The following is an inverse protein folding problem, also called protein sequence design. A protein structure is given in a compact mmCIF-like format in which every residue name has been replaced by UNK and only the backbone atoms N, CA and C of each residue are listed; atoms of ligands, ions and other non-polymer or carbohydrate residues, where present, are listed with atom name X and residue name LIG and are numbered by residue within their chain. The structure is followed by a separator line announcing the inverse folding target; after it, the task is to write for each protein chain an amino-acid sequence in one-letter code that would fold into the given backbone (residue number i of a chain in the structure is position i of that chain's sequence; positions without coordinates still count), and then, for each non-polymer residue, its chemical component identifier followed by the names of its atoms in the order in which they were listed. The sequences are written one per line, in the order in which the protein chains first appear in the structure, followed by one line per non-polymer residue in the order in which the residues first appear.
data_IF_022429165440
#
_entry.id   IF_022429165440
#
_cell.length_a   1.000
_cell.length_b   1.000
_cell.length_c   1.000
_cell.angle_alpha   90.00
_cell.angle_beta   90.00
_cell.angle_gamma   90.00
#
_symmetry.space_group_name_H-M   'P 1'
#
loop_
_entity.id
_entity.type
_entity.pdbx_description
1 polymer ?
#
# COMPACT_ATOMS: atom_id res chain seq x y z
N UNK A 1 7.68 -12.79 15.05
CA UNK A 1 7.90 -13.22 16.22
C UNK A 1 6.74 -14.25 16.59
N UNK A 2 5.87 -14.83 15.74
CA UNK A 2 4.79 -15.58 16.43
C UNK A 2 5.00 -17.12 16.12
N UNK A 3 5.88 -17.15 14.96
CA UNK A 3 6.19 -18.62 14.45
C UNK A 3 6.60 -19.30 15.51
N UNK A 4 7.58 -19.14 16.46
CA UNK A 4 7.82 -20.03 17.32
C UNK A 4 6.70 -20.52 18.45
N UNK A 5 5.07 -20.25 18.37
CA UNK A 5 4.30 -20.48 19.24
C UNK A 5 3.23 -21.88 17.94
N UNK A 6 4.01 -21.69 16.67
CA UNK A 6 3.34 -23.18 16.12
C UNK A 6 2.55 -22.72 14.64
N UNK A 7 2.40 -23.55 13.88
CA UNK A 7 1.92 -23.32 12.67
C UNK A 7 0.20 -23.07 12.89
N UNK A 8 -0.32 -23.36 13.56
CA UNK A 8 -2.09 -22.60 13.96
C UNK A 8 -1.85 -21.01 14.20
N UNK A 9 -0.86 -20.76 15.11
CA UNK A 9 -0.38 -19.45 15.34
C UNK A 9 -0.43 -18.13 14.16
N UNK A 10 0.82 -19.27 13.34
CA UNK A 10 1.28 -18.50 12.26
C UNK A 10 -0.13 -18.20 11.32
N UNK A 11 -0.81 -19.13 11.20
CA UNK A 11 -1.80 -19.33 10.19
C UNK A 11 -3.11 -18.21 10.38
N UNK A 12 -3.25 -18.07 11.72
CA UNK A 12 -4.17 -17.01 12.26
C UNK A 12 -3.86 -15.75 12.24
N UNK A 13 -2.35 -15.08 12.21
CA UNK A 13 -2.05 -14.15 12.03
C UNK A 13 -2.04 -13.57 10.68
N UNK A 14 -1.72 -14.52 10.02
CA UNK A 14 -1.28 -14.67 8.45
C UNK A 14 -2.33 -14.04 7.87
N UNK A 15 -3.58 -15.00 8.22
CA UNK A 15 -4.87 -14.55 7.75
C UNK A 15 -5.25 -13.31 8.38
N UNK A 16 -4.66 -12.75 9.82
CA UNK A 16 -5.53 -11.54 10.15
C UNK A 16 -4.72 -10.00 9.32
N UNK A 17 -3.40 -10.70 8.90
CA UNK A 17 -2.78 -9.40 8.22
C UNK A 17 -3.26 -9.22 7.11
N UNK A 18 -3.76 -10.39 6.42
CA UNK A 18 -4.40 -10.53 4.84
C UNK A 18 -5.63 -9.34 5.14
N UNK A 19 -6.70 -9.67 5.78
CA UNK A 19 -7.87 -9.23 6.20
C UNK A 19 -7.41 -7.54 6.12
N UNK A 20 -6.58 -7.37 7.36
CA UNK A 20 -5.48 -5.97 7.64
C UNK A 20 -5.50 -5.35 6.41
N UNK A 21 -4.88 -5.62 5.47
CA UNK A 21 -4.09 -5.43 4.19
C UNK A 21 -5.57 -4.63 3.41
N UNK A 22 -6.96 -5.66 2.75
CA UNK A 22 -8.28 -5.07 2.40
C UNK A 22 -8.68 -4.07 3.49
N UNK A 23 -8.71 -3.76 4.71
CA UNK A 23 -9.03 -2.29 5.30
C UNK A 23 -8.20 -1.22 4.42
N UNK A 24 -6.87 -1.53 4.28
CA UNK A 24 -6.15 -0.67 3.49
C UNK A 24 -6.46 0.16 2.54
N UNK A 25 -7.75 -0.88 1.59
CA UNK A 25 -8.12 0.05 0.18
C UNK A 25 -9.08 1.18 1.10
N UNK A 26 -10.06 1.34 1.88
CA UNK A 26 -11.18 2.25 2.42
C UNK A 26 -10.33 3.47 3.04
N UNK A 27 -8.67 2.94 3.32
CA UNK A 27 -7.68 4.30 4.09
C UNK A 27 -7.45 4.90 2.47
N UNK A 28 -7.18 4.99 1.33
CA UNK A 28 -7.11 5.30 0.19
C UNK A 28 -8.10 6.98 0.40
N UNK A 29 -9.22 6.47 0.72
CA UNK A 29 -10.27 7.59 0.51
C UNK A 29 -9.61 9.02 0.95
N UNK A 30 -9.06 9.20 2.42
CA UNK A 30 -8.72 10.16 3.13
C UNK A 30 -7.47 10.27 2.71
N UNK A 31 -6.73 9.16 2.71
CA UNK A 31 -4.93 9.16 2.90
C UNK A 31 -4.62 9.74 1.39
N UNK A 32 -5.19 9.38 0.34
CA UNK A 32 -4.95 9.78 -1.38
C UNK A 32 -5.19 11.44 -1.35
N UNK A 33 -6.83 11.40 -1.04
CA UNK A 33 -7.43 12.82 -1.20
C UNK A 33 -7.04 13.55 -0.33
N UNK A 34 -6.92 13.23 0.54
CA UNK A 34 -6.33 14.17 1.75
C UNK A 34 -4.74 14.79 0.79
N UNK A 35 -4.22 14.21 0.90
CA UNK A 35 -2.53 14.29 0.61
C UNK A 35 -2.07 15.12 -0.61
N UNK A 36 -3.21 15.03 -1.78
CA UNK A 36 -3.18 15.86 -2.88
C UNK A 36 -3.60 17.09 -2.30
N UNK A 37 -5.31 17.27 -1.63
CA UNK A 37 -5.61 18.72 -1.05
C UNK A 37 -4.84 19.47 -0.15
N UNK A 38 -4.04 18.79 1.00
CA UNK A 38 -2.78 19.03 1.91
C UNK A 38 -1.55 19.91 0.88
N UNK A 39 -0.86 19.45 -0.13
CA UNK A 39 -0.05 19.55 -0.51
C UNK A 39 -0.24 20.66 -1.27
N UNK A 40 -1.21 20.57 -1.89
CA UNK A 40 -2.28 21.85 -2.85
C UNK A 40 -1.93 23.13 -1.83
N UNK A 41 -2.69 23.17 -0.61
CA UNK A 41 -2.81 24.36 -0.21
C UNK A 41 -1.55 24.35 0.76
N UNK A 42 -0.71 23.29 0.96
CA UNK A 42 0.79 24.08 1.25
C UNK A 42 1.37 24.69 0.47
N UNK A 43 1.49 24.61 -0.83
CA UNK A 43 2.42 24.90 -1.81
C UNK A 43 1.70 26.50 -1.97
N UNK A 44 0.43 26.61 -2.01
CA UNK A 44 -0.50 27.76 -2.07
C UNK A 44 -0.16 28.86 -1.20
N UNK A 45 0.51 28.50 -0.04
CA UNK A 45 0.27 28.86 1.43
C UNK A 45 -0.45 29.14 2.52
N UNK A 46 -1.73 28.80 1.86
CA UNK A 46 -2.79 28.46 2.39
C UNK A 46 -2.69 27.62 3.76
N UNK A 47 -1.94 27.05 4.61
CA UNK A 47 -1.85 26.63 5.63
C UNK A 47 -3.14 26.13 6.86
N UNK A 48 -3.96 27.40 6.88
CA UNK A 48 -4.93 27.16 7.02
C UNK A 48 -5.94 26.49 6.69
N UNK A 49 -6.20 26.15 5.34
CA UNK A 49 -7.13 25.08 4.59
C UNK A 49 -6.12 24.03 4.37
N UNK A 50 -4.85 24.07 4.63
CA UNK A 50 -4.39 22.33 4.64
C UNK A 50 -4.75 21.89 6.20
N UNK A 51 -4.64 22.32 7.09
CA UNK A 51 -4.74 22.16 8.89
C UNK A 51 -6.64 21.91 8.44
N UNK A 52 -7.37 22.36 7.71
CA UNK A 52 -9.13 22.17 7.80
C UNK A 52 -8.91 20.99 7.21
N UNK A 53 -8.64 20.71 5.96
CA UNK A 53 -8.27 19.54 5.35
C UNK A 53 -7.71 18.13 6.56
N UNK A 54 -6.75 18.57 7.03
CA UNK A 54 -6.74 17.34 7.96
C UNK A 54 -7.53 16.95 9.28
N UNK A 55 -8.50 18.20 9.41
CA UNK A 55 -9.77 18.02 10.33
C UNK A 55 -10.63 17.20 9.70
N UNK A 56 -10.92 17.22 8.59
CA UNK A 56 -12.40 16.55 7.67
C UNK A 56 -12.04 15.37 7.17
N UNK A 57 -10.52 14.90 7.19
CA UNK A 57 -10.07 13.61 7.12
C UNK A 57 -9.57 12.92 8.19
N UNK A 58 -9.81 13.36 9.33
CA UNK A 58 -9.81 13.04 10.54
C UNK A 58 -11.13 12.62 10.94
N UNK A 59 -11.94 13.24 10.44
CA UNK A 59 -13.78 13.04 10.84
C UNK A 59 -14.62 11.88 10.02
N UNK A 60 -13.61 11.70 8.80
CA UNK A 60 -13.43 10.50 8.10
C UNK A 60 -13.19 9.57 8.13
N UNK A 61 -11.74 9.91 8.57
CA UNK A 61 -11.14 8.42 9.05
C UNK A 61 -11.88 8.09 10.12
N UNK A 62 -12.26 8.53 10.84
CA UNK A 62 -12.80 7.87 12.47
C UNK A 62 -14.12 7.47 12.18
N UNK A 63 -15.22 7.95 11.13
CA UNK A 63 -16.31 7.42 10.87
C UNK A 63 -16.40 5.85 10.23
N UNK A 64 -15.19 6.15 9.20
CA UNK A 64 -15.05 4.99 8.35
C UNK A 64 -14.42 3.82 8.99
N UNK A 65 -13.36 4.29 9.96
CA UNK A 65 -13.18 3.21 11.41
C UNK A 65 -14.84 2.57 11.67
N UNK A 66 -14.99 3.23 12.39
CA UNK A 66 -15.91 2.86 13.62
C UNK A 66 -17.57 2.12 12.41
N UNK A 67 -17.29 2.91 11.31
CA UNK A 67 -17.98 1.46 10.49
C UNK A 67 -17.73 0.48 10.07
N UNK A 68 -16.33 0.06 10.30
CA UNK A 68 -15.56 -1.16 9.44
C UNK A 68 -15.56 -1.52 11.22
N UNK A 69 -15.02 -1.10 12.00
CA UNK A 69 -15.34 -1.96 13.07
C UNK A 69 -16.90 -2.55 13.62
N UNK A 70 -17.75 -1.97 13.35
CA UNK A 70 -19.04 -2.13 13.89
C UNK A 70 -19.48 -3.08 12.75
N UNK A 71 -19.13 -3.09 11.20
CA UNK A 71 -19.25 -4.09 10.19
C UNK A 71 -18.39 -5.84 10.68
N UNK A 72 -17.32 -5.51 10.66
CA UNK A 72 -16.19 -6.40 11.03
C UNK A 72 -16.42 -7.07 12.06
N UNK A 73 -16.17 -6.48 13.29
CA UNK A 73 -16.01 -7.54 14.80
C UNK A 73 -17.17 -8.61 14.95
N UNK A 74 -18.14 -8.22 14.78
CA UNK A 74 -19.23 -9.25 14.85
C UNK A 74 -18.92 -10.07 14.13
N UNK A 75 -18.52 -10.51 13.14
CA UNK A 75 -18.13 -11.44 11.87
C UNK A 75 -16.99 -12.02 11.36
N UNK A 76 -15.73 -11.64 12.08
CA UNK A 76 -14.54 -12.13 13.20
C UNK A 76 -14.39 -13.54 13.07
N UNK A 77 -15.09 -14.00 14.13
CA UNK A 77 -14.83 -15.71 13.50
C UNK A 77 -15.23 -16.03 12.33
N UNK A 78 -16.47 -16.04 11.97
CA UNK A 78 -17.15 -16.17 10.45
C UNK A 78 -16.29 -15.68 9.28
N UNK A 79 -15.56 -14.84 9.62
CA UNK A 79 -14.50 -14.66 8.35
C UNK A 79 -13.44 -15.52 8.12
N UNK A 80 -12.89 -15.98 9.34
CA UNK A 80 -11.45 -17.77 9.28
C UNK A 80 -12.76 -18.53 8.90
N UNK A 81 -13.72 -18.78 8.95
CA UNK A 81 -14.39 -20.00 8.89
C UNK A 81 -14.41 -19.57 7.71
N UNK A 82 -15.07 -18.68 6.59
CA UNK A 82 -15.09 -18.83 5.40
C UNK A 82 -13.66 -19.13 4.63
N UNK A 83 -12.53 -18.96 5.12
CA UNK A 83 -10.93 -19.45 4.94
C UNK A 83 -10.85 -20.57 5.32
N UNK A 84 -12.01 -21.63 5.45
CA UNK A 84 -11.68 -22.74 5.90
C UNK A 84 -10.74 -23.36 7.07
N UNK A 85 -10.39 -21.95 8.06
CA UNK A 85 -9.69 -21.88 9.37
C UNK A 85 -10.51 -23.21 10.49
N UNK A 86 -9.28 -23.75 10.85
CA UNK A 86 -9.64 -24.66 11.89
C UNK A 86 -10.01 -23.74 13.09
N UNK A 87 -11.15 -24.75 14.28
CA UNK A 87 -11.33 -24.37 15.35
C UNK A 87 -10.29 -23.43 16.07
N UNK A 88 -9.39 -23.88 16.01
CA UNK A 88 -8.19 -22.85 17.11
C UNK A 88 -7.51 -22.21 16.28
N UNK A 89 -7.29 -22.11 14.39
CA UNK A 89 -6.78 -21.19 13.98
C UNK A 89 -8.12 -19.78 14.05
N UNK A 90 -9.38 -20.59 14.33
CA UNK A 90 -10.42 -18.95 14.17
C UNK A 90 -10.36 -18.64 15.45
N UNK A 91 -10.09 -19.40 16.36
CA UNK A 91 -10.04 -18.75 17.67
C UNK A 91 -8.87 -17.80 18.22
N UNK A 92 -8.00 -18.30 17.61
CA UNK A 92 -6.34 -17.55 17.77
C UNK A 92 -6.79 -16.24 16.84
N UNK A 93 -7.01 -16.52 15.77
CA UNK A 93 -7.50 -15.71 14.70
C UNK A 93 -8.41 -14.55 15.27
N UNK A 94 -9.64 -14.73 15.82
CA UNK A 94 -10.45 -13.71 16.64
C UNK A 94 -9.42 -13.17 18.04
N UNK A 95 -8.79 -13.69 18.44
CA UNK A 95 -7.86 -13.19 19.56
C UNK A 95 -6.72 -12.08 19.05
N UNK A 96 -6.45 -12.34 17.84
CA UNK A 96 -5.65 -11.21 17.57
C UNK A 96 -6.57 -10.33 16.57
N UNK A 97 -7.05 -10.55 15.58
CA UNK A 97 -7.95 -9.44 14.57
C UNK A 97 -9.03 -9.00 15.26
N UNK A 98 -9.49 -9.54 16.14
CA UNK A 98 -10.46 -8.78 17.30
C UNK A 98 -10.04 -7.89 17.86
N UNK A 99 -9.00 -7.75 18.61
CA UNK A 99 -8.04 -6.70 19.17
C UNK A 99 -7.68 -5.60 18.18
N UNK A 100 -7.40 -6.07 16.90
CA UNK A 100 -6.91 -4.93 15.59
C UNK A 100 -8.21 -4.07 15.06
N UNK A 101 -9.35 -5.01 15.11
CA UNK A 101 -10.74 -4.38 14.68
C UNK A 101 -11.37 -3.30 15.80
N UNK A 102 -10.80 -3.33 16.75
CA UNK A 102 -11.58 -2.51 17.63
C UNK A 102 -10.55 -1.52 18.21
N UNK A 103 -9.84 -1.17 17.71
CA UNK A 103 -8.49 -0.50 17.76
C UNK A 103 -8.28 -0.13 16.44
N UNK A 104 -9.22 -0.13 15.92
CA UNK A 104 -9.14 -0.02 14.23
C UNK A 104 -9.13 1.39 13.97
N UNK A 105 -9.73 2.42 14.82
CA UNK A 105 -9.50 4.04 14.58
C UNK A 105 -8.12 4.33 14.88
N UNK A 106 -7.19 3.30 15.32
CA UNK A 106 -5.76 4.00 15.96
C UNK A 106 -4.98 3.93 14.26
N UNK A 107 -5.29 2.98 13.66
CA UNK A 107 -4.61 2.39 12.59
C UNK A 107 -4.90 3.57 11.59
N UNK A 108 -6.10 3.73 11.23
CA UNK A 108 -6.92 4.88 10.42
C UNK A 108 -6.29 6.53 10.94
N UNK A 109 -5.96 6.29 12.18
CA UNK A 109 -5.56 8.20 12.35
C UNK A 109 -3.81 7.91 12.38
N UNK A 110 -3.20 6.81 12.20
CA UNK A 110 -1.76 6.32 12.10
C UNK A 110 -1.51 6.79 10.26
N UNK A 111 -2.33 6.27 9.71
CA UNK A 111 -2.20 6.34 8.09
C UNK A 111 -2.02 7.85 7.84
N UNK A 112 -3.46 8.06 8.31
CA UNK A 112 -3.83 9.92 7.96
C UNK A 112 -2.62 10.69 8.55
N UNK A 113 -1.85 10.91 9.61
CA UNK A 113 -0.82 11.56 9.93
C UNK A 113 0.44 11.27 9.27
N UNK A 114 0.68 9.83 9.13
CA UNK A 114 1.36 9.34 7.87
C UNK A 114 1.86 10.74 6.65
N UNK A 115 0.21 10.37 6.38
CA UNK A 115 0.12 11.13 4.56
C UNK A 115 0.14 12.49 4.78
N UNK A 116 -0.46 13.24 6.14
CA UNK A 116 -0.40 14.67 6.65
C UNK A 116 0.41 15.06 6.66
N UNK A 117 1.75 14.59 7.03
CA UNK A 117 3.24 15.19 7.33
C UNK A 117 4.20 14.59 6.51
N UNK A 118 3.76 13.59 5.27
CA UNK A 118 4.41 13.37 4.23
C UNK A 118 3.83 15.09 2.94
N UNK A 119 2.94 14.68 2.92
CA UNK A 119 2.07 15.73 2.22
C UNK A 119 2.22 17.46 2.53
N UNK A 120 2.51 17.96 3.89
CA UNK A 120 3.13 19.17 4.44
C UNK A 120 4.92 18.90 4.23
N UNK A 121 5.50 18.53 3.24
CA UNK A 121 6.83 18.18 3.06
C UNK A 121 7.81 18.01 4.24
N UNK A 122 7.49 17.25 5.36
CA UNK A 122 8.32 16.28 6.61
C UNK A 122 7.85 15.33 6.45
N UNK A 123 9.00 14.73 5.85
CA UNK A 123 8.99 12.98 5.94
C UNK A 123 10.02 12.62 6.83
N UNK A 124 10.93 12.91 7.75
CA UNK A 124 12.03 12.93 8.48
C UNK A 124 10.77 12.68 10.34
N UNK A 125 9.73 13.71 10.43
CA UNK A 125 9.27 13.48 11.51
C UNK A 125 8.09 11.66 11.52
N UNK A 126 7.46 11.27 10.39
CA UNK A 126 7.19 9.52 10.18
C UNK A 126 7.95 8.98 10.33
N UNK A 127 9.36 9.06 9.73
CA UNK A 127 10.37 8.24 9.49
C UNK A 127 10.69 8.11 11.41
N UNK A 128 10.81 9.19 11.56
CA UNK A 128 12.04 8.68 12.81
C UNK A 128 10.37 7.93 13.95
N UNK A 129 9.40 8.35 13.97
CA UNK A 129 8.31 7.91 14.65
C UNK A 129 8.32 6.23 14.48
N UNK A 130 8.39 6.33 12.96
CA UNK A 130 7.94 4.68 12.80
C UNK A 130 8.93 4.00 12.75
N UNK A 131 10.67 4.36 13.57
CA UNK A 131 11.71 3.61 13.54
C UNK A 131 11.08 3.44 15.11
N UNK A 132 10.79 4.24 15.84
CA UNK A 132 10.92 3.85 17.33
C UNK A 132 9.68 3.28 17.76
N UNK A 133 8.41 3.49 16.78
CA UNK A 133 7.47 2.62 17.33
C UNK A 133 7.76 0.47 16.55
N UNK A 134 8.24 0.96 15.69
CA UNK A 134 9.08 -0.69 15.22
C UNK A 134 9.90 -1.07 16.43
N UNK A 135 10.57 -0.44 16.97
CA UNK A 135 11.22 -1.34 18.00
C UNK A 135 10.43 -1.13 19.20
N UNK A 136 9.81 0.03 19.53
CA UNK A 136 9.03 -0.64 20.85
C UNK A 136 7.42 -2.20 20.48
N UNK A 137 7.72 -1.80 18.96
CA UNK A 137 6.35 -3.29 19.12
C UNK A 137 7.23 -4.20 19.02
N UNK A 138 8.76 -4.32 18.67
CA UNK A 138 9.52 -6.02 19.35
C UNK A 138 9.94 -6.00 20.40
N UNK A 139 9.87 -5.18 21.07
CA UNK A 139 9.80 -5.45 22.91
C UNK A 139 8.83 -5.49 23.29
N UNK A 140 7.74 -4.61 22.81
CA UNK A 140 6.33 -5.33 23.23
C UNK A 140 5.84 -6.71 23.25
N UNK A 141 6.50 -7.20 21.80
CA UNK A 141 5.79 -8.67 20.84
C UNK A 141 6.59 -9.41 22.36
N UNK A 142 8.06 -8.68 22.42
CA UNK A 142 8.57 -10.36 23.59
C UNK A 142 8.42 -10.46 24.58
N UNK A 143 7.30 -9.65 25.51
CA UNK A 143 6.87 -8.95 26.67
C UNK A 143 5.99 -9.72 26.57
N UNK A 144 5.01 -9.36 25.69
CA UNK A 144 3.21 -9.94 25.91
C UNK A 144 3.84 -11.32 24.99
N UNK A 145 4.23 -11.40 24.00
CA UNK A 145 4.02 -13.19 23.25
C UNK A 145 4.50 -14.05 24.36
N UNK A 146 5.71 -13.94 25.12
CA UNK A 146 6.35 -14.96 25.82
C UNK A 146 6.37 -14.71 27.34
N UNK A 147 5.89 -14.18 27.98
CA UNK A 147 5.56 -13.40 29.18
C UNK A 147 6.57 -12.95 29.96
N UNK A 148 7.41 -12.19 29.28
CA UNK A 148 8.97 -11.98 29.75
C UNK A 148 8.78 -10.37 30.57
N UNK A 149 9.39 -10.07 31.83
CA UNK A 149 9.78 -9.06 32.96
C UNK A 149 8.71 -8.95 33.37
N UNK A 150 7.66 -10.37 33.80
CA UNK A 150 6.41 -9.99 34.80
C UNK A 150 5.49 -9.68 34.01
N UNK A 151 5.48 -9.93 32.36
CA UNK A 151 4.20 -9.55 31.68
C UNK A 151 3.39 -11.16 31.14
N UNK A 152 1.63 -11.31 31.48
CA UNK A 152 1.12 -12.57 31.06
C UNK A 152 1.68 -12.69 30.00
N UNK A 153 1.81 -14.25 29.81
CA UNK A 153 1.41 -14.77 28.73
C UNK A 153 0.52 -14.76 27.85
N UNK A 154 0.65 -13.82 26.96
CA UNK A 154 -0.78 -13.97 25.83
C UNK A 154 -0.62 -14.69 24.82
N UNK A 155 0.42 -14.96 24.28
CA UNK A 155 0.56 -15.66 23.25
C UNK A 155 0.48 -14.99 21.87
N UNK A 156 -0.43 -15.38 20.87
CA UNK A 156 -1.35 -14.82 19.46
C UNK A 156 -1.69 -13.68 20.13
N UNK A 157 -2.84 -12.92 21.09
CA UNK A 157 -3.55 -11.88 21.61
C UNK A 157 -2.34 -11.00 21.99
N UNK A 158 -1.10 -11.35 22.73
CA UNK A 158 0.08 -10.37 22.92
C UNK A 158 0.37 -9.99 21.92
N UNK A 159 0.76 -10.30 20.73
CA UNK A 159 1.03 -10.05 19.42
C UNK A 159 -0.33 -8.66 18.89
N UNK A 160 -0.99 -8.91 19.14
CA UNK A 160 -1.93 -7.99 18.67
C UNK A 160 -1.79 -6.67 19.41
N UNK A 161 -1.88 -6.83 20.98
CA UNK A 161 -1.62 -5.85 22.41
C UNK A 161 -0.58 -5.40 21.83
N UNK A 162 0.51 -5.73 21.71
CA UNK A 162 1.93 -5.55 20.96
C UNK A 162 1.29 -3.94 20.40
N UNK A 163 0.72 -4.75 19.05
CA UNK A 163 0.72 -3.39 18.04
C UNK A 163 -0.40 -2.69 17.97
N UNK A 164 -1.27 -2.59 18.85
CA UNK A 164 -2.21 -1.79 19.17
C UNK A 164 -1.18 -0.43 20.10
N UNK A 165 -0.96 -1.49 20.96
CA UNK A 165 0.26 -0.13 22.20
C UNK A 165 1.25 0.69 20.90
N UNK A 166 1.84 -0.31 20.45
CA UNK A 166 2.73 0.28 19.51
C UNK A 166 1.69 1.35 18.37
N UNK A 167 0.84 0.89 18.21
CA UNK A 167 0.01 2.24 17.33
C UNK A 167 -0.28 3.24 18.46
N UNK A 168 -0.92 2.91 19.76
CA UNK A 168 -1.07 4.30 20.36
C UNK A 168 0.53 5.10 20.98
N UNK A 169 1.23 4.76 21.13
CA UNK A 169 2.82 5.41 21.06
C UNK A 169 2.94 6.31 20.09
N UNK A 170 2.79 5.41 18.81
CA UNK A 170 2.90 6.52 17.38
C UNK A 170 2.16 7.23 17.20
N UNK A 171 0.61 7.25 17.49
CA UNK A 171 -0.11 8.45 17.80
C UNK A 171 -0.11 9.62 18.98
N UNK A 172 0.56 9.15 19.94
CA UNK A 172 1.10 10.14 21.05
C UNK A 172 2.37 10.44 20.47
N UNK A 173 3.72 10.49 19.52
CA UNK A 173 4.95 10.93 19.24
C UNK A 173 4.05 11.85 18.02
N UNK A 174 3.30 11.30 17.32
CA UNK A 174 2.26 12.65 16.03
C UNK A 174 1.85 13.48 16.85
N UNK A 175 1.30 13.60 17.78
CA UNK A 175 0.65 14.72 18.66
C UNK A 175 1.61 15.54 18.94
N UNK A 176 2.82 14.56 19.80
CA UNK A 176 3.88 15.44 20.52
C UNK A 176 4.69 16.82 19.23
N UNK A 177 4.71 15.87 18.57
CA UNK A 177 5.85 16.58 17.08
C UNK A 177 4.74 17.73 16.67
N UNK A 178 3.41 17.10 15.85
CA UNK A 178 2.33 18.10 15.69
C UNK A 178 1.89 19.56 16.22
N UNK A 179 2.63 19.57 18.01
CA UNK A 179 2.01 20.66 18.87
C UNK A 179 3.19 21.43 19.10
N UNK A 180 4.49 20.85 18.83
CA UNK A 180 6.07 21.31 18.59
C UNK A 180 6.35 22.45 17.47
N UNK A 181 5.73 22.19 16.36
CA UNK A 181 6.31 22.81 15.01
C UNK A 181 5.28 23.61 14.35
N UNK A 182 5.92 24.54 13.99
CA UNK A 182 5.12 25.76 13.23
C UNK A 182 4.05 25.14 12.02
N UNK A 183 3.65 25.76 11.91
CA UNK A 183 2.66 25.46 10.67
C UNK A 183 2.02 24.76 10.87
N UNK A 184 1.89 23.95 11.81
CA UNK A 184 0.88 22.57 12.06
C UNK A 184 -0.42 23.00 13.90
N UNK A 185 -1.43 22.86 13.47
CA UNK A 185 -2.86 23.22 14.55
C UNK A 185 -3.65 23.07 13.57
N UNK A 186 -4.54 22.35 14.67
CA UNK A 186 -6.08 22.00 14.16
C UNK A 186 -7.55 22.87 14.27
N UNK A 187 -7.59 22.80 12.81
CA UNK A 187 -9.07 23.62 12.11
C UNK A 187 -9.99 23.16 12.20
N UNK A 188 -10.96 23.16 13.25
CA UNK A 188 -12.30 22.38 13.30
C UNK A 188 -13.10 23.46 12.81
N UNK A 189 -13.13 22.98 11.05
CA UNK A 189 -14.02 23.82 9.91
C UNK A 189 -14.41 23.03 9.38
N UNK A 190 -15.71 22.75 9.50
CA UNK A 190 -16.39 21.65 8.70
C UNK A 190 -16.49 22.40 7.38
N UNK A 191 -16.45 21.98 6.19
CA UNK A 191 -16.73 22.54 4.83
C UNK A 191 -17.36 21.69 3.50
N UNK A 192 -18.60 21.41 3.14
CA UNK A 192 -19.05 20.76 2.11
C UNK A 192 -18.07 20.84 0.61
N UNK A 193 -18.18 21.82 0.73
CA UNK A 193 -16.91 21.94 -0.94
C UNK A 193 -15.33 21.50 -0.53
N UNK A 194 -14.91 21.38 0.54
CA UNK A 194 -13.37 20.83 0.68
C UNK A 194 -14.03 19.22 0.88
N UNK A 195 -15.05 18.73 1.28
CA UNK A 195 -15.04 17.30 1.90
C UNK A 195 -15.64 16.59 0.89
N UNK A 196 -16.46 17.24 -0.19
CA UNK A 196 -16.33 16.62 -1.33
C UNK A 196 -15.50 16.63 -2.34
N UNK A 197 -14.88 17.66 -2.20
CA UNK A 197 -13.38 17.58 -3.25
C UNK A 197 -12.40 16.47 -2.46
N UNK A 198 -12.37 16.22 -1.82
CA UNK A 198 -11.83 15.21 -0.66
C UNK A 198 -12.01 13.89 -1.26
N UNK A 199 -13.57 13.66 -1.17
CA UNK A 199 -14.13 12.32 -1.86
C UNK A 199 -13.98 11.94 -3.53
N UNK A 200 -13.80 13.30 -4.10
CA UNK A 200 -14.00 13.32 -5.79
C UNK A 200 -12.72 12.78 -5.86
N UNK A 201 -11.43 13.01 -5.04
CA UNK A 201 -10.23 12.31 -4.98
C UNK A 201 -9.93 11.08 -4.54
N UNK A 202 -10.41 10.97 -3.59
CA UNK A 202 -10.18 9.72 -2.57
C UNK A 202 -11.20 8.47 -3.10
N UNK A 203 -12.20 8.54 -3.28
CA UNK A 203 -12.79 7.90 -3.70
C UNK A 203 -12.43 6.65 -5.26
N UNK A 204 -12.31 7.83 -6.11
CA UNK A 204 -11.68 6.92 -7.39
C UNK A 204 -10.64 6.09 -7.27
N UNK A 205 -9.38 6.78 -6.20
CA UNK A 205 -8.35 5.95 -5.88
C UNK A 205 -8.65 5.06 -5.43
N UNK A 206 -9.46 4.73 -4.28
CA UNK A 206 -9.98 3.56 -3.08
C UNK A 206 -10.70 2.13 -4.37
N UNK A 207 -11.38 2.99 -5.62
CA UNK A 207 -11.97 1.60 -6.64
C UNK A 207 -10.95 1.49 -7.25
N UNK A 208 -9.57 2.25 -7.20
CA UNK A 208 -8.64 1.86 -8.22
C UNK A 208 -8.15 0.73 -7.50
N UNK A 209 -7.72 0.77 -6.15
CA UNK A 209 -7.00 -0.02 -5.06
C UNK A 209 -8.02 -1.47 -5.22
N UNK A 210 -8.91 -1.27 -4.73
CA UNK A 210 -10.18 -2.27 -4.68
C UNK A 210 -10.48 -3.15 -5.87
N UNK A 211 -10.49 -2.74 -6.93
CA UNK A 211 -10.45 -3.30 -8.42
C UNK A 211 -8.91 -4.19 -8.61
N UNK A 212 -8.11 -3.19 -8.65
CA UNK A 212 -7.15 -3.79 -8.74
C UNK A 212 -6.45 -4.97 -7.72
N UNK A 213 -6.94 -5.10 -6.10
CA UNK A 213 -7.09 -6.42 -5.77
C UNK A 213 -7.97 -7.52 -5.75
N UNK A 214 -8.97 -7.30 -6.59
CA UNK A 214 -9.72 -8.30 -7.57
C UNK A 214 -9.10 -8.57 -7.99
N UNK A 215 -8.73 -8.04 -9.47
CA UNK A 215 -8.19 -8.31 -10.55
C UNK A 215 -6.57 -9.21 -9.95
N UNK A 216 -5.84 -9.23 -9.21
CA UNK A 216 -4.99 -9.30 -9.15
C UNK A 216 -5.16 -10.97 -8.36
N UNK A 217 -6.24 -11.17 -7.81
CA UNK A 217 -6.94 -12.54 -7.15
C UNK A 217 -7.03 -13.65 -7.91
N UNK A 218 -7.79 -12.59 -9.37
CA UNK A 218 -8.02 -13.22 -10.56
C UNK A 218 -6.84 -13.84 -11.07
N UNK A 219 -5.76 -13.15 -11.30
CA UNK A 219 -4.17 -13.01 -11.56
C UNK A 219 -3.86 -14.54 -10.91
N UNK A 220 -4.02 -14.63 -9.75
CA UNK A 220 -3.34 -15.64 -8.67
C UNK A 220 -3.82 -17.09 -9.70
N UNK A 221 -5.49 -16.66 -9.44
CA UNK A 221 -6.20 -18.54 -9.61
C UNK A 221 -6.21 -18.41 -11.11
N UNK A 222 -5.73 -18.08 -11.92
CA UNK A 222 -4.97 -18.23 -13.15
C UNK A 222 -3.43 -18.79 -13.08
N UNK A 223 -2.09 -18.16 -12.25
CA UNK A 223 -1.02 -18.90 -11.87
C UNK A 223 -1.60 -20.18 -11.18
N UNK A 224 -2.83 -20.40 -10.40
CA UNK A 224 -2.81 -21.48 -9.35
C UNK A 224 -3.23 -22.65 -10.37
N UNK A 225 -3.93 -22.24 -11.57
CA UNK A 225 -4.34 -23.30 -12.33
C UNK A 225 -3.60 -24.27 -13.20
N UNK A 226 -2.33 -24.11 -13.13
CA UNK A 226 -0.73 -24.59 -13.89
C UNK A 226 -0.13 -25.62 -12.88
N UNK A 227 0.41 -24.83 -11.73
CA UNK A 227 0.76 -26.62 -10.85
C UNK A 227 0.67 -25.63 -9.19
N UNK A 228 0.79 -26.17 -8.10
CA UNK A 228 1.16 -25.64 -7.14
C UNK A 228 2.60 -25.34 -7.15
N UNK A 229 3.35 -25.86 -7.71
CA UNK A 229 5.12 -24.82 -7.31
C UNK A 229 4.97 -23.89 -8.16
N UNK A 230 4.42 -23.46 -9.72
CA UNK A 230 4.15 -22.09 -10.07
C UNK A 230 3.34 -21.15 -9.15
N UNK A 231 2.43 -21.59 -8.42
CA UNK A 231 1.89 -20.69 -7.26
C UNK A 231 2.70 -20.27 -6.28
N UNK A 232 3.59 -21.30 -5.72
CA UNK A 232 4.56 -20.97 -4.75
C UNK A 232 5.61 -20.23 -4.83
N UNK A 233 6.63 -20.36 -5.90
CA UNK A 233 6.99 -20.19 -6.72
C UNK A 233 6.70 -18.36 -7.02
N UNK A 234 5.29 -18.24 -7.35
CA UNK A 234 4.47 -17.01 -7.64
C UNK A 234 4.89 -16.21 -6.45
N UNK A 235 4.97 -16.82 -5.72
CA UNK A 235 4.66 -15.89 -4.15
C UNK A 235 5.64 -15.82 -3.49
N UNK A 236 6.36 -16.49 -3.62
CA UNK A 236 7.78 -16.31 -3.10
C UNK A 236 8.60 -15.07 -4.10
N UNK A 237 8.08 -14.68 -5.45
CA UNK A 237 8.48 -13.95 -6.09
C UNK A 237 7.95 -12.19 -5.81
N UNK A 238 6.44 -12.29 -5.31
CA UNK A 238 6.01 -11.75 -4.94
C UNK A 238 6.68 -10.67 -3.69
N UNK A 239 7.25 -11.55 -2.46
CA UNK A 239 7.57 -10.96 -1.35
C UNK A 239 8.82 -10.34 -1.76
N UNK A 240 9.65 -10.80 -2.79
CA UNK A 240 11.18 -10.69 -3.41
C UNK A 240 10.80 -9.11 -3.58
N UNK A 241 9.59 -8.91 -4.99
CA UNK A 241 9.56 -7.77 -5.85
C UNK A 241 8.66 -6.67 -4.31
N UNK A 242 8.19 -7.09 -3.65
CA UNK A 242 7.59 -6.45 -2.57
C UNK A 242 8.01 -5.25 -2.27
N UNK A 243 9.83 -5.27 -1.75
CA UNK A 243 10.88 -4.35 -1.96
C UNK A 243 10.68 -3.41 -2.77
N UNK A 244 11.09 -3.45 -4.20
CA UNK A 244 10.33 -2.32 -5.20
C UNK A 244 9.08 -1.98 -5.08
N UNK A 245 7.80 -2.60 -4.77
CA UNK A 245 6.51 -2.06 -4.66
C UNK A 245 7.06 -1.27 -3.49
N UNK A 246 7.88 -1.25 -2.50
CA UNK A 246 7.74 -0.01 -1.12
C UNK A 246 8.58 0.98 -1.58
N UNK A 247 9.48 0.88 -2.81
CA UNK A 247 10.23 2.42 -3.53
C UNK A 247 9.42 3.38 -4.32
N UNK A 248 8.37 2.13 -5.11
CA UNK A 248 7.91 2.88 -6.42
C UNK A 248 6.81 3.92 -5.11
N UNK A 249 6.16 3.39 -4.32
CA UNK A 249 5.32 3.78 -3.50
C UNK A 249 5.69 4.73 -2.56
N UNK A 250 7.27 4.99 -2.37
CA UNK A 250 7.54 6.04 -1.78
C UNK A 250 8.22 7.14 -2.53
N UNK A 251 8.42 6.54 -3.84
CA UNK A 251 8.57 8.10 -5.04
C UNK A 251 7.31 8.21 -5.52
N UNK A 252 5.97 7.98 -5.11
CA UNK A 252 4.75 8.12 -5.10
C UNK A 252 4.28 9.01 -4.59
N UNK A 253 4.61 9.24 -3.21
CA UNK A 253 3.69 9.87 -2.75
C UNK A 253 4.81 11.22 -2.20
N UNK A 254 6.39 11.19 -2.51
CA UNK A 254 7.25 12.54 -3.03
C UNK A 254 6.49 13.25 -4.21
N UNK A 255 6.20 12.88 -5.03
CA UNK A 255 5.77 12.97 -6.52
C UNK A 255 4.42 13.95 -6.26
N UNK A 256 3.59 13.07 -5.41
CA UNK A 256 2.31 13.67 -4.92
C UNK A 256 2.63 14.94 -3.72
N UNK A 257 4.00 15.50 -3.07
CA UNK A 257 4.20 16.13 -2.18
C UNK A 257 4.35 17.05 -3.00
N UNK A 258 5.22 17.07 -3.96
CA UNK A 258 6.19 17.96 -4.82
C UNK A 258 5.48 18.54 -5.72
N UNK A 259 4.93 17.73 -7.03
CA UNK A 259 3.79 18.34 -7.82
C UNK A 259 2.47 19.26 -7.28
N UNK A 260 2.32 18.51 -5.97
CA UNK A 260 1.33 19.25 -5.46
C UNK A 260 1.52 20.80 -4.95
N UNK A 261 2.84 20.96 -4.36
CA UNK A 261 3.42 22.12 -3.98
C UNK A 261 3.73 22.97 -5.15
N UNK A 262 4.29 22.29 -6.03
CA UNK A 262 4.43 23.29 -7.09
C UNK A 262 3.05 23.77 -8.15
N UNK A 263 2.49 22.91 -8.00
CA UNK A 263 0.46 23.14 -8.37
C UNK A 263 -0.21 24.19 -7.71
N UNK A 264 0.52 24.34 -6.34
CA UNK A 264 -0.37 25.03 -5.15
C UNK A 264 0.23 26.29 -5.51
N UNK A 265 1.91 26.49 -5.90
CA UNK A 265 2.36 27.64 -6.34
C UNK A 265 2.14 28.39 -7.47
N UNK A 266 1.23 27.90 -7.89
CA UNK A 266 0.77 28.58 -9.51
C UNK A 266 2.18 28.10 -10.77
N UNK A 267 3.07 27.06 -10.31
CA UNK A 267 4.06 27.08 -11.15
C UNK A 267 4.18 25.44 -12.15
N UNK A 268 3.08 25.59 -12.98
CA UNK A 268 2.79 24.15 -13.74
C UNK A 268 3.92 23.38 -14.41
N UNK A 269 5.14 24.48 -14.92
CA UNK A 269 6.33 24.08 -15.78
C UNK A 269 6.73 23.41 -14.25
N UNK A 270 7.44 23.77 -13.71
CA UNK A 270 8.00 23.25 -12.18
C UNK A 270 7.65 22.22 -12.08
N UNK A 271 5.91 21.93 -12.15
CA UNK A 271 5.42 20.87 -11.22
C UNK A 271 5.64 19.80 -12.53
N UNK A 272 5.30 19.76 -13.97
CA UNK A 272 5.86 19.09 -14.68
C UNK A 272 7.44 18.36 -14.61
N UNK A 273 8.62 18.99 -14.38
CA UNK A 273 9.67 19.03 -14.35
C UNK A 273 10.11 18.01 -13.09
N UNK A 274 9.49 18.34 -11.89
CA UNK A 274 9.27 17.65 -10.27
C UNK A 274 8.69 16.13 -10.87
N UNK A 275 7.86 16.60 -11.71
CA UNK A 275 6.95 15.02 -11.88
C UNK A 275 7.83 13.91 -13.24
N UNK A 276 9.18 14.55 -13.87
CA UNK A 276 9.14 13.63 -14.84
C UNK A 276 11.18 13.25 -13.98
N UNK A 277 11.64 14.28 -13.00
CA UNK A 277 12.91 13.93 -11.99
C UNK A 277 12.49 13.02 -11.23
N UNK A 278 11.37 13.08 -10.34
CA UNK A 278 11.04 12.03 -9.44
C UNK A 278 10.77 10.92 -10.50
N UNK A 279 10.27 10.42 -11.18
CA UNK A 279 9.69 9.72 -12.14
C UNK A 279 11.23 8.78 -12.87
N UNK A 280 12.21 9.64 -12.75
CA UNK A 280 13.86 8.92 -13.37
C UNK A 280 14.53 8.78 -12.17
N UNK A 281 14.20 9.28 -11.21
CA UNK A 281 15.08 8.93 -9.98
C UNK A 281 14.51 7.30 -9.53
N UNK A 282 12.79 7.25 -9.48
CA UNK A 282 12.32 6.20 -9.38
C UNK A 282 12.66 5.11 -10.40
N UNK A 283 12.71 5.41 -11.00
CA UNK A 283 13.15 4.14 -12.85
C UNK A 283 14.85 3.93 -12.31
N UNK A 284 15.33 4.39 -11.89
CA UNK A 284 16.77 4.42 -11.67
C UNK A 284 16.99 3.34 -10.59
N UNK A 285 16.19 3.76 -9.37
CA UNK A 285 16.42 2.98 -8.15
C UNK A 285 15.57 1.41 -8.29
N UNK A 286 14.57 1.44 -9.02
CA UNK A 286 13.63 0.12 -9.44
C UNK A 286 14.20 -0.39 -10.61
N UNK A 287 14.85 0.04 -11.30
CA UNK A 287 15.42 -0.58 -12.80
C UNK A 287 17.09 -1.01 -11.55
N UNK A 288 17.69 -0.40 -10.79
CA UNK A 288 18.58 -1.36 -10.18
C UNK A 288 18.93 -2.69 -9.43
N UNK A 289 17.35 -2.80 -8.94
CA UNK A 289 17.12 -3.37 -8.45
C UNK A 289 16.28 -4.73 -9.44
N UNK A 290 15.66 -4.16 -10.18
CA UNK A 290 15.17 -5.12 -11.13
C UNK A 290 16.53 -5.47 -12.08
N UNK A 291 17.67 -5.05 -12.25
CA UNK A 291 18.88 -5.51 -12.89
C UNK A 291 19.43 -7.01 -11.55
N UNK A 292 19.56 -6.80 -10.09
CA UNK A 292 18.98 -7.83 -9.04
C UNK A 292 18.35 -8.61 -9.34
N UNK A 293 16.95 -8.62 -10.01
CA UNK A 293 16.05 -9.17 -9.68
C UNK A 293 16.45 -10.44 -11.07
N UNK A 294 17.15 -9.31 -12.94
CA UNK A 294 17.35 -10.06 -13.62
C UNK A 294 18.77 -11.43 -13.56
N UNK A 295 19.69 -11.04 -12.93
CA UNK A 295 20.97 -11.49 -12.84
C UNK A 295 21.00 -12.37 -11.58
N UNK A 296 20.32 -12.05 -10.67
CA UNK A 296 20.58 -13.53 -9.20
C UNK A 296 18.82 -13.63 -8.96
N UNK A 297 18.24 -14.21 -9.66
CA UNK A 297 16.85 -14.85 -8.94
C UNK A 297 17.08 -15.93 -8.26
N UNK A 298 18.26 -16.55 -8.49
CA UNK A 298 18.48 -18.23 -7.84
C UNK A 298 18.71 -18.24 -6.68
N UNK A 299 19.88 -16.71 -6.60
CA UNK A 299 20.28 -16.80 -4.93
C UNK A 299 19.51 -15.80 -4.14
N UNK A 300 18.25 -14.82 -4.44
CA UNK A 300 17.08 -14.79 -3.47
C UNK A 300 16.39 -15.64 -3.55
N UNK A 301 16.22 -16.53 -4.51
CA UNK A 301 15.52 -17.73 -4.02
C UNK A 301 15.68 -18.57 -3.20
N UNK A 302 16.99 -18.74 -2.90
CA UNK A 302 17.45 -19.61 -2.19
C UNK A 302 17.54 -19.40 -0.77
N UNK A 303 17.04 -17.98 -0.14
CA UNK A 303 17.06 -17.54 0.77
C UNK A 303 16.20 -18.34 1.68
N UNK A 304 14.95 -18.64 0.75
CA UNK A 304 13.58 -18.88 1.02
C UNK A 304 12.95 -20.53 0.62
N UNK A 305 13.47 -20.82 0.11
CA UNK A 305 13.53 -22.50 0.11
C UNK A 305 14.82 -23.41 -1.02
N UNK A 306 14.85 -24.61 -0.73
CA UNK A 306 16.04 -25.73 -1.17
C UNK A 306 15.27 -26.08 -1.94
N UNK A 307 13.59 -26.09 -2.58
CA UNK A 307 13.13 -26.83 -3.42
C UNK A 307 13.55 -26.45 -4.71
N UNK A 308 14.06 -27.15 -5.15
CA UNK A 308 14.94 -26.69 -6.90
C UNK A 308 13.62 -26.17 -7.97
N UNK A 309 12.48 -27.20 -8.18
CA UNK A 309 11.19 -26.94 -9.06
C UNK A 309 10.94 -25.63 -8.43
N UNK A 310 10.66 -25.17 -7.09
CA UNK A 310 10.06 -23.67 -7.17
C UNK A 310 11.12 -22.56 -7.57
N UNK A 311 12.58 -22.82 -7.04
CA UNK A 311 13.42 -21.46 -7.41
C UNK A 311 13.78 -21.61 -8.79
N UNK A 312 13.34 -22.49 -9.88
CA UNK A 312 13.35 -22.53 -10.98
C UNK A 312 12.36 -21.77 -11.74
N UNK A 313 10.85 -22.14 -11.49
CA UNK A 313 9.55 -21.36 -11.64
C UNK A 313 9.89 -19.90 -10.93
N UNK A 314 10.44 -20.03 -9.78
CA UNK A 314 9.95 -18.36 -9.33
C UNK A 314 11.50 -17.25 -10.06
N UNK A 315 12.45 -18.32 -10.74
CA UNK A 315 13.31 -17.37 -11.49
C UNK A 315 13.56 -16.64 -13.05
N UNK A 316 12.16 -18.03 -13.44
CA UNK A 316 11.87 -17.02 -15.14
C UNK A 316 11.03 -16.03 -14.32
N UNK A 317 9.63 -15.90 -12.94
CA UNK A 317 9.44 -14.83 -12.60
C UNK A 317 10.15 -13.69 -12.10
N UNK A 318 11.04 -13.78 -11.22
CA UNK A 318 11.60 -12.69 -11.01
C UNK A 318 12.66 -11.66 -12.71
N UNK A 319 13.07 -12.75 -13.52
CA UNK A 319 13.51 -12.36 -14.76
C UNK A 319 12.98 -11.20 -15.41
N UNK A 320 11.34 -12.28 -15.69
CA UNK A 320 10.59 -11.20 -16.59
C UNK A 320 10.24 -9.78 -15.45
N UNK A 321 9.50 -9.95 -14.10
CA UNK A 321 9.45 -8.79 -13.57
C UNK A 321 10.61 -7.63 -13.34
N UNK A 322 11.34 -8.04 -13.18
CA UNK A 322 13.24 -7.55 -13.67
C UNK A 322 13.15 -6.56 -14.98
N UNK A 323 12.39 -7.01 -15.76
CA UNK A 323 12.79 -5.96 -16.63
C UNK A 323 11.76 -5.20 -16.77
N UNK A 324 10.40 -5.22 -16.21
CA UNK A 324 9.74 -4.45 -16.07
C UNK A 324 9.25 -3.44 -14.87
N UNK A 325 10.34 -3.20 -13.91
CA UNK A 325 10.89 -2.58 -12.75
C UNK A 325 10.66 -1.14 -13.38
N UNK A 326 11.57 -0.60 -14.27
CA UNK A 326 11.65 0.93 -15.25
C UNK A 326 10.52 1.57 -15.10
N UNK A 327 9.73 0.47 -15.98
CA UNK A 327 8.15 1.06 -16.64
C UNK A 327 7.14 1.24 -15.38
N UNK A 328 7.12 -0.02 -14.52
CA UNK A 328 6.54 0.18 -13.19
C UNK A 328 6.97 1.25 -12.34
N UNK A 329 8.14 1.49 -11.93
CA UNK A 329 8.39 3.15 -11.61
C UNK A 329 8.22 4.41 -12.47
N UNK A 330 7.63 4.28 -13.48
CA UNK A 330 7.15 5.24 -14.35
C UNK A 330 5.55 5.05 -14.17
N UNK A 331 4.84 4.18 -13.85
CA UNK A 331 3.32 3.81 -14.12
C UNK A 331 3.27 4.57 -12.52
N UNK A 332 4.24 4.47 -11.33
CA UNK A 332 3.60 4.44 -10.08
C UNK A 332 3.77 6.20 -9.55
N UNK A 333 4.92 6.96 -10.50
CA UNK A 333 5.17 8.38 -10.42
C UNK A 333 4.12 8.99 -10.97
N UNK A 334 4.14 8.45 -12.31
CA UNK A 334 3.15 9.45 -13.00
C UNK A 334 1.48 9.04 -12.86
N UNK A 335 1.20 8.43 -12.27
CA UNK A 335 -0.43 8.07 -12.21
C UNK A 335 -0.72 8.74 -10.96
N UNK A 336 0.43 9.05 -9.71
CA UNK A 336 0.17 10.10 -8.54
C UNK A 336 0.24 11.41 -9.12
N UNK A 337 1.15 11.85 -9.99
CA UNK A 337 1.20 13.20 -10.52
C UNK A 337 0.10 13.49 -11.19
N UNK A 338 -0.64 12.29 -11.98
CA UNK A 338 -1.78 12.63 -12.87
C UNK A 338 -2.94 12.95 -11.83
N UNK A 339 -3.24 12.04 -10.97
CA UNK A 339 -4.20 12.93 -9.85
C UNK A 339 -3.53 13.99 -8.83
N UNK A 340 -3.05 14.31 -8.77
CA UNK A 340 -2.68 15.66 -8.04
C UNK A 340 -3.16 16.81 -9.20
N UNK A 341 -2.61 16.93 -10.16
CA UNK A 341 -3.33 17.41 -10.92
C UNK A 341 -4.72 17.34 -11.48
N UNK A 342 -5.29 16.27 -10.76
CA UNK A 342 -6.72 17.03 -10.87
C UNK A 342 -7.32 15.51 -11.79
N UNK A 343 -6.48 14.77 -12.86
CA UNK A 343 -6.67 14.12 -13.64
C UNK A 343 -7.33 12.72 -13.09
N UNK A 344 -7.81 12.44 -12.18
CA UNK A 344 -7.67 11.43 -11.19
C UNK A 344 -8.43 10.15 -12.07
N UNK A 345 -10.16 10.44 -13.16
CA UNK A 345 -10.85 9.66 -13.69
C UNK A 345 -9.48 9.06 -14.81
N UNK A 346 -8.85 9.77 -15.23
CA UNK A 346 -7.89 9.35 -16.60
C UNK A 346 -6.45 8.48 -15.76
N UNK A 347 -6.37 8.49 -14.68
CA UNK A 347 -5.43 7.57 -13.88
C UNK A 347 -6.35 5.94 -13.87
N UNK A 348 -7.43 6.15 -13.21
CA UNK A 348 -8.72 5.16 -12.86
C UNK A 348 -8.49 4.38 -14.51
N UNK A 349 -8.88 4.92 -15.41
CA UNK A 349 -9.56 4.34 -16.73
C UNK A 349 -8.14 3.61 -17.19
N UNK A 350 -6.75 4.26 -17.75
CA UNK A 350 -5.29 3.47 -17.48
C UNK A 350 -4.98 2.63 -16.52
N UNK A 351 -4.90 2.78 -15.76
CA UNK A 351 -5.09 1.53 -14.44
C UNK A 351 -5.43 0.53 -14.89
N UNK A 352 -7.00 0.60 -14.55
CA UNK A 352 -7.85 -0.86 -15.34
C UNK A 352 -7.99 -0.94 -16.47
N UNK A 353 -7.76 -0.17 -17.25
CA UNK A 353 -8.16 -1.00 -18.79
C UNK A 353 -7.19 -1.84 -19.78
N UNK A 354 -5.44 -0.82 -18.70
CA UNK A 354 -4.52 -1.70 -19.15
C UNK A 354 -4.68 -2.97 -18.45
N UNK A 355 -4.68 -2.93 -17.24
CA UNK A 355 -4.58 -4.30 -16.72
C UNK A 355 -6.06 -5.43 -17.05
N UNK A 356 -6.70 -5.23 -17.31
CA UNK A 356 -7.92 -6.00 -17.77
C UNK A 356 -7.70 -6.42 -19.38
N UNK A 357 -7.58 -5.38 -19.97
CA UNK A 357 -7.07 -5.55 -21.72
C UNK A 357 -6.02 -6.49 -21.93
N UNK A 358 -4.57 -5.85 -21.75
CA UNK A 358 -3.95 -6.43 -21.73
C UNK A 358 -2.48 -7.28 -21.22
N UNK A 359 -3.24 -7.83 -19.64
CA UNK A 359 -2.76 -8.54 -18.85
C UNK A 359 -3.70 -9.50 -18.37
N UNK A 360 -5.18 -9.38 -17.54
CA UNK A 360 -5.80 -10.57 -17.28
C UNK A 360 -6.57 -11.26 -18.36
N UNK A 361 -7.50 -10.81 -19.55
CA UNK A 361 -7.90 -10.83 -20.90
C UNK A 361 -6.91 -12.18 -21.73
N UNK A 362 -5.76 -11.80 -21.75
CA UNK A 362 -4.36 -12.36 -22.83
C UNK A 362 -4.31 -13.85 -21.86
N UNK A 363 -3.75 -13.30 -20.28
CA UNK A 363 -3.23 -14.43 -19.40
C UNK A 363 -4.33 -15.48 -19.22
N UNK A 364 -5.70 -15.09 -18.97
CA UNK A 364 -7.17 -16.31 -19.21
C UNK A 364 -7.06 -17.12 -20.53
N UNK A 365 -6.63 -16.45 -21.51
CA UNK A 365 -6.65 -16.89 -22.74
C UNK A 365 -5.56 -17.77 -23.29
N UNK A 366 -4.23 -17.77 -22.44
CA UNK A 366 -3.39 -18.56 -22.87
C UNK A 366 -3.71 -19.96 -21.86
N UNK A 367 -4.10 -19.79 -20.70
CA UNK A 367 -4.31 -20.72 -19.84
C UNK A 367 -5.50 -21.73 -20.32
N UNK A 368 -6.54 -20.87 -21.04
CA UNK A 368 -7.68 -22.09 -21.58
C UNK A 368 -7.06 -22.46 -23.14
N UNK A 369 -6.28 -22.12 -23.57
CA UNK A 369 -5.48 -22.81 -24.93
C UNK A 369 -4.62 -23.87 -24.05
N UNK A 370 -3.96 -24.05 -23.26
CA UNK A 370 -2.95 -24.64 -22.32
C UNK A 370 -1.51 -24.14 -22.79
N UNK A 371 -1.56 -23.19 -23.19
CA UNK A 371 0.30 -22.53 -23.69
C UNK A 371 1.04 -22.20 -22.22
N UNK A 372 1.97 -22.70 -22.21
CA UNK A 372 3.05 -22.35 -21.23
C UNK A 372 3.02 -21.17 -20.13
N UNK A 373 3.16 -21.03 -18.98
CA UNK A 373 3.24 -20.29 -17.62
C UNK A 373 4.33 -18.98 -18.47
N UNK A 374 4.98 -19.15 -19.02
CA UNK A 374 6.05 -18.15 -19.60
C UNK A 374 5.14 -16.83 -20.41
N UNK A 375 3.93 -17.60 -20.96
CA UNK A 375 3.42 -16.58 -21.65
C UNK A 375 2.41 -15.68 -20.91
N UNK A 376 2.01 -16.02 -19.52
CA UNK A 376 1.55 -15.32 -18.89
C UNK A 376 2.22 -14.30 -18.10
N UNK A 377 3.26 -14.65 -17.83
CA UNK A 377 4.18 -13.68 -17.60
C UNK A 377 4.81 -12.80 -18.29
N UNK A 378 4.97 -12.79 -19.56
CA UNK A 378 5.23 -12.15 -20.90
C UNK A 378 3.93 -11.16 -20.81
N UNK A 379 2.56 -11.66 -20.68
CA UNK A 379 1.65 -10.79 -20.84
C UNK A 379 1.60 -10.11 -19.85
N UNK A 380 1.96 -10.22 -18.46
CA UNK A 380 1.99 -9.51 -17.21
C UNK A 380 3.35 -8.09 -17.67
N UNK A 381 4.28 -8.99 -18.14
CA UNK A 381 5.41 -7.66 -18.83
C UNK A 381 5.17 -6.98 -19.45
N UNK A 382 4.76 -7.76 -20.52
CA UNK A 382 3.97 -6.21 -22.04
C UNK A 382 3.08 -5.33 -21.53
N UNK A 383 1.94 -5.76 -20.42
CA UNK A 383 0.96 -4.80 -19.96
C UNK A 383 1.64 -3.69 -19.02
N UNK A 384 2.48 -4.04 -18.39
CA UNK A 384 3.51 -3.09 -17.15
C UNK A 384 4.28 -1.92 -18.39
N UNK A 385 4.67 -2.61 -19.15
CA UNK A 385 5.68 -1.00 -20.40
C UNK A 385 4.28 -0.65 -21.03
N UNK A 386 3.35 -1.26 -21.28
CA UNK A 386 2.45 -0.59 -21.84
C UNK A 386 1.75 0.43 -21.12
N UNK A 387 1.26 0.57 -19.58
CA UNK A 387 0.64 0.73 -18.77
C UNK A 387 1.56 2.35 -18.48
N UNK A 388 3.30 1.82 -18.56
CA UNK A 388 4.33 3.04 -17.98
C UNK A 388 4.27 3.85 -19.31
N UNK A 389 4.22 3.17 -20.81
CA UNK A 389 4.33 4.14 -21.76
C UNK A 389 2.58 5.14 -21.52
N UNK A 390 1.53 4.57 -21.63
CA UNK A 390 0.63 5.01 -21.33
C UNK A 390 0.27 6.71 -20.91
N UNK A 391 0.93 6.03 -19.62
CA UNK A 391 1.31 6.83 -18.40
C UNK A 391 1.91 8.22 -18.53
N UNK A 392 3.10 7.88 -19.10
CA UNK A 392 3.99 8.89 -19.96
C UNK A 392 3.48 9.74 -20.66
N UNK A 393 2.58 9.01 -21.59
CA UNK A 393 1.97 9.83 -22.83
C UNK A 393 1.26 10.54 -22.48
N UNK A 394 -0.15 10.67 -21.87
CA UNK A 394 -1.11 10.77 -21.78
C UNK A 394 -0.76 12.21 -20.37
N UNK A 395 0.74 12.15 -19.44
CA UNK A 395 1.15 12.50 -18.48
C UNK A 395 1.82 13.48 -19.64
N UNK A 396 2.59 13.39 -20.63
CA UNK A 396 3.10 14.74 -21.69
C UNK A 396 1.98 15.06 -22.40
N UNK A 397 0.98 15.07 -22.70
CA UNK A 397 -0.31 15.48 -23.70
C UNK A 397 -0.86 16.13 -22.80
N UNK A 398 -1.19 16.28 -21.68
CA UNK A 398 -1.79 17.17 -20.41
C UNK A 398 -0.93 18.22 -20.40
N UNK A 399 0.04 18.43 -20.54
CA UNK A 399 1.33 19.65 -20.87
C UNK A 399 1.34 20.41 -21.79
N UNK A 400 1.49 19.30 -22.57
CA UNK A 400 1.94 20.61 -23.82
C UNK A 400 0.15 21.33 -24.40
N UNK A 401 -0.90 20.60 -23.55
CA UNK A 401 -1.95 21.82 -23.55
C UNK A 401 -2.62 22.33 -22.40
N UNK A 402 -1.44 22.76 -21.42
CA UNK A 402 -1.87 23.33 -20.23
C UNK A 402 -0.10 24.25 -20.36
#
# INVERSE_FOLDING_TARGET
MVSPLGVDALAAVGLGLQFTMLLGVVMVIYSVGGSILIARYRGSGRLYRANAVLYMSLLLALGLSLVMTLLLYPFAGVLYEWMYATPNVAAQGVAYWGVILLFLPLLFIDTLFFSYFSSMGNTLTPLIIKILATFANVVLNYALIFGHWGAPQMGVAGAAWATVIALAITLLLYALFFWRQKGYFFVPLWRANLFRALLQLGVPAMVERAIGSLSFMFFVAIIASYSTYALAAYQLGLRIEGMAYMIGIGFSVASTTLVGHALGAKTVDVAYRLAIHTAKLAALLMGLEGMILLFFPEWLLGFFTTEAVVIEEGALYLRMVGISQIPLAMMFVLSASLRTFGAVKLALYISLGSLWIFRIIPAYIVSYVGGEIVWVYVAMTVETFIKGYLFYYFFRRRFKGA
#
